data_IF_178667158051
#
_entry.id   IF_178667158051
#
_cell.length_a   1.000
_cell.length_b   1.000
_cell.length_c   1.000
_cell.angle_alpha   90.00
_cell.angle_beta   90.00
_cell.angle_gamma   90.00
#
_symmetry.space_group_name_H-M   'P 1'
#
loop_
_entity.id
_entity.type
_entity.pdbx_description
1 polymer ?
#
# COMPACT_ATOMS: atom_id res chain seq x y z
N UNK A 1 20.55 18.95 34.43
CA UNK A 1 19.15 19.25 34.68
C UNK A 1 18.57 17.85 34.77
N UNK A 2 18.70 17.07 35.88
CA UNK A 2 18.17 15.71 36.33
C UNK A 2 17.28 15.42 37.39
N UNK A 3 16.75 16.93 38.16
CA UNK A 3 15.76 16.80 39.49
C UNK A 3 14.53 17.30 39.33
N UNK A 4 13.93 17.23 38.17
CA UNK A 4 12.71 18.09 37.57
C UNK A 4 11.84 16.35 37.37
N UNK A 5 12.51 15.11 36.44
CA UNK A 5 11.74 13.97 36.35
C UNK A 5 11.58 13.47 37.62
N UNK A 6 11.81 13.30 38.41
CA UNK A 6 11.76 12.64 39.99
C UNK A 6 10.22 12.82 40.88
N UNK A 7 10.08 14.34 40.40
CA UNK A 7 9.14 14.72 41.59
C UNK A 7 7.61 14.88 40.63
N UNK A 8 7.51 13.71 39.83
CA UNK A 8 5.85 13.53 39.01
C UNK A 8 5.72 12.38 38.95
N UNK A 9 6.64 11.51 39.77
CA UNK A 9 5.80 9.80 39.69
C UNK A 9 5.21 9.64 41.01
N UNK A 10 5.38 10.74 42.06
CA UNK A 10 5.13 10.42 43.70
C UNK A 10 3.99 10.92 43.67
N UNK A 11 3.05 11.78 42.59
CA UNK A 11 1.58 12.19 42.60
C UNK A 11 0.22 10.77 42.09
N UNK A 12 0.86 10.02 41.54
CA UNK A 12 -0.18 8.89 41.14
C UNK A 12 -0.28 7.45 42.22
N UNK A 13 -0.56 7.91 43.02
CA UNK A 13 -0.32 6.49 44.12
C UNK A 13 -1.69 6.54 45.15
N UNK A 14 -2.73 7.25 45.16
CA UNK A 14 -3.14 7.23 45.58
C UNK A 14 -4.92 7.34 45.38
N UNK A 15 -5.59 6.15 45.77
CA UNK A 15 -7.33 6.09 45.31
C UNK A 15 -7.70 4.74 45.46
N UNK A 16 -8.06 3.68 46.00
CA UNK A 16 -8.39 2.79 46.61
C UNK A 16 -9.79 2.32 45.74
N UNK A 17 -10.29 0.85 45.62
CA UNK A 17 -11.58 0.66 45.03
C UNK A 17 -12.54 0.13 46.02
N UNK A 18 -13.93 1.04 45.82
CA UNK A 18 -14.82 0.33 46.42
C UNK A 18 -15.81 -0.14 45.81
N UNK A 19 -16.55 -1.17 46.89
CA UNK A 19 -16.96 -2.14 45.77
C UNK A 19 -18.86 -1.80 45.46
N UNK A 20 -19.25 -2.67 44.24
CA UNK A 20 -20.52 -2.58 43.93
C UNK A 20 -21.19 -4.07 43.52
N UNK A 21 -22.48 -3.69 44.62
CA UNK A 21 -23.41 -5.10 44.81
C UNK A 21 -23.76 -4.64 43.38
N UNK A 22 -24.71 -6.45 42.93
CA UNK A 22 -25.69 -6.18 41.46
C UNK A 22 -27.02 -5.88 42.29
N UNK A 23 -27.65 -5.23 41.36
CA UNK A 23 -29.17 -4.72 41.81
C UNK A 23 -30.06 -6.11 40.36
N UNK A 24 -30.73 -6.77 41.26
CA UNK A 24 -31.81 -7.22 40.50
C UNK A 24 -32.89 -6.48 39.32
N UNK A 25 -33.58 -7.17 38.44
CA UNK A 25 -34.80 -6.60 37.92
C UNK A 25 -35.27 -7.69 36.91
N UNK A 26 -36.90 -7.58 36.72
CA UNK A 26 -37.38 -8.90 36.05
C UNK A 26 -37.79 -8.91 34.78
N UNK A 27 -37.70 -9.91 34.45
CA UNK A 27 -38.74 -10.32 33.38
C UNK A 27 -40.14 -10.49 33.17
N UNK A 28 -40.57 -10.23 32.41
CA UNK A 28 -41.66 -10.94 31.46
C UNK A 28 -42.04 -10.35 30.10
N UNK A 29 -43.51 -10.76 29.09
CA UNK A 29 -43.01 -11.30 27.89
C UNK A 29 -43.68 -10.23 26.80
N UNK A 30 -43.27 -11.09 25.60
CA UNK A 30 -44.06 -11.37 24.23
C UNK A 30 -44.13 -10.14 23.17
N UNK A 31 -43.95 -10.31 22.51
CA UNK A 31 -43.93 -10.07 20.84
C UNK A 31 -43.27 -10.14 19.47
N UNK A 32 -43.21 -10.91 18.89
CA UNK A 32 -42.31 -11.58 18.15
C UNK A 32 -43.18 -10.94 16.61
N UNK A 33 -42.34 -10.39 15.43
CA UNK A 33 -42.92 -10.50 14.39
C UNK A 33 -42.31 -11.55 13.62
N UNK A 34 -42.60 -12.11 12.35
CA UNK A 34 -42.48 -13.08 11.90
C UNK A 34 -41.05 -12.09 10.74
N UNK A 35 -39.79 -12.63 10.27
CA UNK A 35 -39.26 -12.50 9.16
C UNK A 35 -39.21 -13.82 8.32
N UNK A 36 -39.89 -13.43 6.78
CA UNK A 36 -39.63 -14.38 5.96
C UNK A 36 -38.37 -14.49 5.58
N UNK A 37 -38.26 -16.07 4.98
CA UNK A 37 -37.20 -16.20 4.05
C UNK A 37 -36.85 -15.85 2.84
N UNK A 38 -36.10 -14.87 2.76
CA UNK A 38 -35.93 -14.56 1.11
C UNK A 38 -34.13 -14.90 0.95
N UNK A 39 -33.87 -15.82 0.18
CA UNK A 39 -32.30 -16.06 -0.58
C UNK A 39 -32.25 -15.03 -0.84
N UNK A 40 -30.92 -14.77 -0.40
CA UNK A 40 -29.89 -13.41 -1.29
C UNK A 40 -29.17 -13.90 -1.57
N UNK A 41 -29.43 -14.24 -2.90
CA UNK A 41 -27.65 -14.57 -3.78
C UNK A 41 -27.21 -13.03 -3.65
N UNK A 42 -26.22 -13.79 -2.93
CA UNK A 42 -24.30 -12.33 -3.31
C UNK A 42 -24.07 -12.64 -4.16
N UNK A 43 -24.74 -11.94 -5.39
CA UNK A 43 -23.52 -11.24 -6.18
C UNK A 43 -22.84 -10.24 -5.46
N UNK A 44 -21.24 -11.21 -5.03
CA UNK A 44 -20.51 -11.10 -4.61
C UNK A 44 -19.65 -10.50 -6.07
N UNK A 45 -19.95 -9.36 -6.32
CA UNK A 45 -18.77 -8.36 -7.05
C UNK A 45 -18.15 -7.23 -6.46
N UNK A 46 -17.04 -8.19 -5.60
CA UNK A 46 -16.08 -8.01 -4.81
C UNK A 46 -15.15 -7.44 -6.02
N UNK A 47 -15.05 -6.22 -6.63
CA UNK A 47 -14.39 -5.76 -7.32
C UNK A 47 -12.89 -6.05 -7.66
N UNK A 48 -12.88 -6.84 -9.02
CA UNK A 48 -11.42 -7.74 -9.09
C UNK A 48 -10.32 -6.63 -9.33
N UNK A 49 -9.89 -5.74 -8.30
CA UNK A 49 -8.58 -5.39 -8.44
C UNK A 49 -6.96 -5.67 -8.83
N UNK A 50 -6.74 -4.99 -10.17
CA UNK A 50 -5.99 -5.79 -10.62
C UNK A 50 -4.66 -5.14 -10.12
N UNK A 51 -3.71 -6.61 -9.34
CA UNK A 51 -2.63 -5.59 -8.42
C UNK A 51 -1.22 -5.81 -9.80
N UNK A 52 -0.88 -6.85 -10.38
CA UNK A 52 -0.04 -7.04 -11.14
C UNK A 52 -0.15 -6.49 -12.23
N UNK A 53 1.38 -6.19 -13.07
CA UNK A 53 1.35 -5.56 -14.16
C UNK A 53 1.49 -6.67 -15.01
N UNK A 54 1.66 -8.14 -14.93
CA UNK A 54 0.93 -9.18 -16.00
C UNK A 54 -0.15 -9.23 -15.89
N UNK A 55 -0.98 -9.63 -15.41
CA UNK A 55 -2.47 -9.56 -15.36
C UNK A 55 -2.97 -7.98 -16.11
N UNK A 56 -2.28 -6.99 -15.70
CA UNK A 56 -2.98 -5.74 -16.61
C UNK A 56 -2.39 -5.89 -18.26
N UNK A 57 -1.39 -6.17 -18.42
CA UNK A 57 -0.56 -6.64 -19.70
C UNK A 57 -1.06 -7.17 -20.32
N UNK A 58 -1.49 -8.73 -19.50
CA UNK A 58 -2.71 -9.58 -20.48
C UNK A 58 -4.03 -8.93 -20.95
N UNK A 59 -4.25 -8.08 -20.21
CA UNK A 59 -6.08 -7.56 -20.28
C UNK A 59 -5.91 -6.14 -21.63
N UNK A 60 -4.48 -5.14 -21.69
CA UNK A 60 -4.79 -4.38 -22.22
C UNK A 60 -5.65 -4.83 -23.43
N UNK A 61 -4.86 -5.91 -24.57
CA UNK A 61 -5.00 -6.09 -25.85
C UNK A 61 -6.50 -6.26 -26.02
N UNK A 62 -7.59 -6.99 -25.31
CA UNK A 62 -8.31 -7.97 -24.94
C UNK A 62 -9.64 -6.47 -24.57
N UNK A 63 -9.30 -5.86 -24.22
CA UNK A 63 -9.97 -4.46 -23.63
C UNK A 63 -10.07 -3.71 -25.26
N UNK A 64 -8.66 -3.47 -25.50
CA UNK A 64 -8.59 -2.57 -27.09
C UNK A 64 -9.75 -3.36 -28.27
N UNK A 65 -9.43 -4.89 -28.09
CA UNK A 65 -9.87 -5.51 -28.80
C UNK A 65 -11.63 -5.28 -29.04
N UNK A 66 -12.10 -5.36 -27.78
CA UNK A 66 -13.65 -5.29 -27.21
C UNK A 66 -13.97 -4.07 -27.54
N UNK A 67 -13.03 -3.14 -26.62
CA UNK A 67 -13.22 -1.78 -26.93
C UNK A 67 -13.74 -0.86 -29.06
N UNK A 68 -13.04 -1.97 -29.66
CA UNK A 68 -12.87 -1.61 -31.23
C UNK A 68 -14.26 -2.24 -31.93
N UNK A 69 -14.17 -3.52 -31.65
CA UNK A 69 -15.65 -4.57 -31.69
C UNK A 69 -16.79 -3.58 -31.50
N UNK A 70 -17.13 -2.99 -30.34
CA UNK A 70 -18.24 -2.49 -30.21
C UNK A 70 -18.57 -1.03 -30.37
N UNK A 71 -17.33 -0.23 -30.71
CA UNK A 71 -17.34 1.15 -31.51
C UNK A 71 -17.42 1.21 -33.22
N UNK A 72 -17.07 0.07 -33.92
CA UNK A 72 -16.64 -0.19 -35.33
C UNK A 72 -17.92 -0.30 -35.75
N UNK A 73 -19.63 0.07 -34.97
CA UNK A 73 -20.46 -1.03 -35.68
C UNK A 73 -21.81 0.46 -35.63
N UNK A 74 -21.22 1.93 -36.04
CA UNK A 74 -22.15 2.84 -36.03
C UNK A 74 -22.57 3.23 -37.73
N UNK A 75 -22.46 2.82 -38.82
CA UNK A 75 -22.57 3.06 -40.26
C UNK A 75 -23.46 2.25 -40.89
N UNK A 76 -24.66 2.22 -41.21
CA UNK A 76 -25.42 1.60 -41.21
C UNK A 76 -25.48 1.00 -42.83
N UNK A 77 -24.43 0.97 -43.37
CA UNK A 77 -24.43 -0.04 -44.87
C UNK A 77 -23.03 -1.10 -44.63
N UNK A 78 -22.74 -1.95 -44.76
CA UNK A 78 -21.65 -2.88 -44.75
C UNK A 78 -21.57 -3.42 -45.75
N UNK A 79 -20.63 -3.65 -46.64
CA UNK A 79 -19.85 -4.27 -47.97
C UNK A 79 -19.64 -5.87 -47.01
N UNK A 80 -20.15 -6.75 -48.25
CA UNK A 80 -19.99 -8.04 -47.91
C UNK A 80 -18.61 -8.79 -47.39
N UNK A 81 -17.43 -7.61 -48.00
CA UNK A 81 -15.95 -7.61 -47.34
C UNK A 81 -16.20 -7.26 -45.53
N UNK A 82 -16.54 -6.62 -45.43
CA UNK A 82 -16.74 -6.27 -43.96
C UNK A 82 -17.40 -7.33 -43.27
N UNK A 83 -18.55 -7.87 -43.65
CA UNK A 83 -19.13 -8.67 -43.02
C UNK A 83 -18.07 -10.12 -42.59
N UNK A 84 -17.64 -10.73 -43.87
CA UNK A 84 -16.34 -11.53 -43.55
C UNK A 84 -15.01 -10.98 -42.74
N UNK A 85 -15.00 -9.85 -42.64
CA UNK A 85 -13.87 -9.77 -41.83
C UNK A 85 -14.33 -9.76 -40.07
N UNK A 86 -15.34 -9.37 -39.98
CA UNK A 86 -15.62 -9.47 -38.52
C UNK A 86 -16.38 -11.63 -38.05
N UNK A 87 -16.58 -11.67 -39.30
CA UNK A 87 -16.43 -13.55 -38.98
C UNK A 87 -15.35 -14.28 -38.77
N UNK A 88 -14.48 -13.85 -39.26
CA UNK A 88 -12.98 -13.85 -38.95
C UNK A 88 -12.00 -13.70 -37.53
N UNK A 89 -12.42 -11.90 -37.49
CA UNK A 89 -12.42 -11.88 -36.23
C UNK A 89 -13.13 -12.71 -35.16
N UNK A 90 -13.97 -12.77 -35.17
CA UNK A 90 -15.16 -13.75 -34.06
C UNK A 90 -14.37 -15.22 -33.98
N UNK A 91 -14.20 -15.90 -34.84
CA UNK A 91 -13.49 -17.23 -35.00
C UNK A 91 -11.87 -17.13 -33.81
N UNK A 92 -11.39 -15.88 -34.26
CA UNK A 92 -9.67 -16.19 -34.25
C UNK A 92 -10.02 -15.57 -32.79
N UNK A 93 -11.04 -14.83 -32.28
CA UNK A 93 -11.01 -14.49 -30.71
C UNK A 93 -11.09 -16.10 -30.05
N UNK A 94 -12.66 -16.40 -30.49
CA UNK A 94 -12.76 -18.32 -30.11
C UNK A 94 -11.95 -19.11 -29.74
N UNK A 95 -10.36 -18.72 -31.06
CA UNK A 95 -9.58 -19.75 -30.73
C UNK A 95 -8.97 -19.12 -30.18
N UNK A 96 -8.16 -17.75 -29.43
CA UNK A 96 -7.53 -17.59 -28.76
C UNK A 96 -8.10 -17.91 -27.09
N UNK A 97 -9.42 -17.43 -27.10
CA UNK A 97 -10.01 -18.16 -25.84
C UNK A 97 -9.95 -19.21 -25.48
N UNK A 98 -9.93 -20.34 -26.42
CA UNK A 98 -9.64 -21.94 -26.33
C UNK A 98 -8.48 -22.09 -26.05
N UNK A 99 -7.04 -21.14 -26.39
CA UNK A 99 -6.12 -21.56 -25.77
C UNK A 99 -5.86 -20.71 -24.37
N UNK A 100 -6.12 -20.13 -24.55
CA UNK A 100 -6.21 -19.64 -23.00
C UNK A 100 -6.75 -20.27 -22.10
N UNK A 101 -7.83 -20.82 -22.31
CA UNK A 101 -8.44 -22.07 -21.13
C UNK A 101 -7.80 -22.86 -20.95
N UNK A 102 -7.11 -23.92 -22.09
CA UNK A 102 -6.24 -24.89 -22.06
C UNK A 102 -5.60 -24.45 -21.07
N UNK A 103 -4.46 -23.35 -20.92
CA UNK A 103 -3.42 -23.16 -20.09
C UNK A 103 -4.03 -22.73 -18.65
N UNK A 104 -5.34 -22.59 -18.57
CA UNK A 104 -6.21 -22.27 -17.12
C UNK A 104 -6.23 -23.44 -16.59
N UNK A 105 -7.23 -24.69 -17.43
CA UNK A 105 -7.21 -25.94 -17.12
C UNK A 105 -6.04 -26.76 -16.69
N UNK A 106 -4.68 -26.40 -17.02
CA UNK A 106 -3.72 -27.28 -17.03
C UNK A 106 -3.11 -26.69 -15.39
N UNK A 107 -3.18 -25.36 -15.18
CA UNK A 107 -2.95 -24.99 -13.70
C UNK A 107 -4.05 -24.89 -13.07
N UNK A 108 -5.26 -25.39 -13.45
CA UNK A 108 -6.43 -25.66 -12.43
C UNK A 108 -6.14 -27.31 -11.70
N UNK A 109 -5.47 -28.18 -12.91
CA UNK A 109 -4.88 -29.75 -12.64
C UNK A 109 -4.09 -29.83 -11.49
N UNK A 110 -3.07 -28.94 -11.35
CA UNK A 110 -1.99 -28.95 -10.52
C UNK A 110 -2.28 -28.35 -8.95
N UNK A 111 -3.78 -27.30 -9.05
CA UNK A 111 -3.65 -26.86 -7.77
C UNK A 111 -5.27 -27.25 -7.20
N UNK A 112 -5.34 -28.08 -6.36
CA UNK A 112 -6.52 -28.95 -6.02
C UNK A 112 -7.48 -27.84 -5.44
N UNK A 113 -6.93 -26.88 -4.35
CA UNK A 113 -8.13 -25.64 -3.88
C UNK A 113 -8.43 -24.78 -4.46
N UNK A 114 -7.90 -24.38 -5.85
CA UNK A 114 -8.83 -23.53 -6.59
C UNK A 114 -9.27 -24.11 -8.16
N UNK A 115 -9.11 -25.46 -8.06
CA UNK A 115 -9.21 -26.72 -9.45
C UNK A 115 -10.76 -26.11 -9.47
N UNK A 116 -11.57 -26.17 -8.82
CA UNK A 116 -13.10 -26.14 -9.08
C UNK A 116 -13.44 -24.78 -9.91
N UNK A 117 -12.95 -23.79 -8.97
CA UNK A 117 -13.43 -22.69 -9.35
C UNK A 117 -12.17 -21.58 -10.49
N UNK A 118 -11.25 -22.31 -10.83
CA UNK A 118 -10.62 -22.25 -11.95
C UNK A 118 -11.36 -22.63 -13.50
N UNK A 119 -11.91 -23.98 -13.26
CA UNK A 119 -12.44 -24.66 -14.02
C UNK A 119 -13.54 -23.67 -14.79
N UNK A 120 -14.63 -23.61 -13.49
CA UNK A 120 -15.82 -22.59 -13.93
C UNK A 120 -15.34 -21.51 -14.54
N UNK A 121 -14.93 -20.35 -14.22
CA UNK A 121 -13.92 -19.01 -15.01
C UNK A 121 -13.21 -19.62 -16.13
N UNK A 122 -12.78 -20.58 -16.03
CA UNK A 122 -12.71 -21.01 -17.76
C UNK A 122 -13.41 -21.07 -18.96
N UNK A 123 -14.59 -22.33 -18.65
CA UNK A 123 -15.79 -22.90 -18.94
C UNK A 123 -16.79 -21.77 -19.30
N UNK A 124 -16.62 -20.49 -18.16
CA UNK A 124 -17.42 -19.21 -18.94
C UNK A 124 -16.69 -18.45 -20.05
N UNK A 125 -15.09 -18.23 -19.48
CA UNK A 125 -14.19 -18.02 -20.79
C UNK A 125 -14.47 -18.12 -22.09
N UNK A 126 -14.22 -19.94 -22.32
CA UNK A 126 -15.01 -20.62 -23.32
C UNK A 126 -16.33 -20.04 -24.19
N UNK A 127 -17.28 -20.59 -22.95
CA UNK A 127 -19.03 -19.82 -23.65
C UNK A 127 -18.82 -18.66 -24.29
N UNK A 128 -17.76 -17.84 -23.59
CA UNK A 128 -17.84 -16.52 -23.95
C UNK A 128 -17.68 -16.11 -25.63
N UNK A 129 -16.45 -16.58 -25.57
CA UNK A 129 -15.52 -17.11 -26.86
C UNK A 129 -16.65 -17.38 -27.84
N UNK A 130 -16.80 -18.36 -27.60
CA UNK A 130 -18.31 -19.54 -28.46
C UNK A 130 -19.55 -18.44 -28.90
N UNK A 131 -19.71 -17.40 -28.00
CA UNK A 131 -21.25 -16.58 -28.29
C UNK A 131 -20.99 -15.84 -29.02
N UNK A 132 -19.60 -15.18 -28.85
CA UNK A 132 -18.81 -13.88 -30.10
C UNK A 132 -18.67 -14.70 -31.50
N UNK A 133 -18.12 -15.25 -31.63
CA UNK A 133 -18.08 -16.50 -32.89
C UNK A 133 -19.72 -16.57 -33.72
N UNK A 134 -20.52 -17.09 -32.62
CA UNK A 134 -22.03 -17.36 -33.52
C UNK A 134 -23.00 -16.07 -33.88
N UNK A 135 -22.73 -14.86 -32.98
CA UNK A 135 -22.87 -13.38 -33.24
C UNK A 135 -22.35 -12.78 -34.33
N UNK A 136 -21.02 -13.15 -34.51
CA UNK A 136 -20.37 -12.72 -35.86
C UNK A 136 -20.34 -14.09 -37.42
N UNK A 137 -20.76 -14.81 -36.96
CA UNK A 137 -21.46 -15.78 -37.90
C UNK A 137 -22.46 -15.86 -38.76
N UNK A 138 -21.90 -14.84 -39.99
CA UNK A 138 -23.67 -14.19 -41.22
C UNK A 138 -23.58 -15.37 -42.02
N UNK A 139 -23.15 -16.38 -41.73
CA UNK A 139 -22.79 -17.93 -43.30
C UNK A 139 -23.97 -18.62 -43.35
N UNK A 140 -25.47 -18.22 -42.60
CA UNK A 140 -26.58 -19.25 -42.65
C UNK A 140 -27.82 -18.52 -43.22
N UNK A 141 -27.81 -17.96 -43.92
CA UNK A 141 -29.09 -17.11 -44.73
C UNK A 141 -28.41 -17.11 -46.34
N UNK A 142 -28.28 -18.62 -46.63
CA UNK A 142 -29.02 -19.60 -47.97
C UNK A 142 -30.64 -19.38 -48.28
N UNK A 143 -31.17 -17.83 -47.78
CA UNK A 143 -32.78 -18.03 -48.20
C UNK A 143 -32.63 -17.21 -49.62
N UNK A 144 -33.20 -17.36 -50.60
CA UNK A 144 -33.45 -16.96 -51.58
C UNK A 144 -34.66 -15.75 -51.36
N UNK A 145 -34.02 -14.66 -51.76
CA UNK A 145 -34.85 -13.31 -52.16
C UNK A 145 -36.13 -13.54 -51.74
N UNK A 146 -36.38 -12.69 -50.70
CA UNK A 146 -37.68 -12.25 -50.87
C UNK A 146 -37.30 -10.99 -49.55
N UNK A 147 -38.43 -9.98 -49.96
CA UNK A 147 -38.60 -8.63 -49.84
C UNK A 147 -38.67 -7.78 -48.46
N UNK A 148 -38.09 -8.85 -47.30
CA UNK A 148 -38.36 -8.51 -45.90
C UNK A 148 -37.17 -7.85 -45.34
N UNK A 149 -37.27 -6.66 -45.57
CA UNK A 149 -36.11 -6.13 -44.46
C UNK A 149 -35.92 -6.31 -43.30
N UNK A 150 -35.16 -7.30 -43.42
CA UNK A 150 -34.52 -8.33 -42.61
C UNK A 150 -33.42 -7.71 -41.76
N UNK A 151 -33.38 -6.91 -40.74
CA UNK A 151 -32.66 -5.99 -40.42
C UNK A 151 -31.88 -6.77 -39.71
N UNK A 152 -30.50 -6.31 -40.83
CA UNK A 152 -28.96 -6.63 -40.39
C UNK A 152 -28.85 -5.68 -38.63
N UNK A 153 -29.50 -5.89 -37.55
CA UNK A 153 -29.10 -5.39 -36.07
C UNK A 153 -28.30 -6.46 -35.82
N UNK A 154 -26.82 -6.18 -36.19
CA UNK A 154 -26.37 -7.35 -35.68
C UNK A 154 -26.62 -6.92 -34.13
N UNK A 155 -26.80 -8.15 -33.60
CA UNK A 155 -27.45 -8.06 -32.32
C UNK A 155 -26.23 -7.22 -31.29
N UNK A 156 -26.27 -5.91 -30.94
CA UNK A 156 -25.25 -5.17 -30.34
C UNK A 156 -25.43 -5.21 -28.82
N UNK A 157 -26.67 -5.57 -28.13
CA UNK A 157 -26.98 -5.81 -26.66
C UNK A 157 -26.29 -6.91 -26.89
N UNK A 158 -26.06 -8.21 -27.70
CA UNK A 158 -25.69 -9.87 -27.53
C UNK A 158 -24.29 -9.40 -27.15
N UNK A 159 -23.85 -9.25 -28.36
CA UNK A 159 -22.32 -9.01 -28.66
C UNK A 159 -21.66 -7.97 -27.89
N UNK A 160 -21.83 -6.80 -26.87
CA UNK A 160 -21.58 -6.36 -26.10
C UNK A 160 -21.86 -7.29 -24.38
N UNK A 161 -22.92 -7.78 -24.46
CA UNK A 161 -22.98 -8.72 -23.39
C UNK A 161 -22.29 -9.72 -23.55
N UNK A 162 -21.87 -10.39 -24.53
CA UNK A 162 -20.98 -11.58 -24.56
C UNK A 162 -19.28 -10.91 -24.59
N UNK A 163 -19.01 -9.84 -24.91
CA UNK A 163 -17.83 -9.29 -24.91
C UNK A 163 -17.80 -8.88 -23.27
N UNK A 164 -18.74 -8.17 -22.49
CA UNK A 164 -17.92 -8.18 -20.90
C UNK A 164 -17.96 -9.00 -20.28
N UNK A 165 -19.11 -10.41 -20.47
CA UNK A 165 -18.31 -12.19 -19.95
C UNK A 165 -17.32 -12.40 -20.56
N UNK A 166 -16.64 -12.49 -21.36
CA UNK A 166 -15.56 -12.75 -21.91
C UNK A 166 -14.62 -11.62 -21.02
N UNK A 167 -14.72 -10.60 -20.73
CA UNK A 167 -13.76 -9.47 -20.08
C UNK A 167 -13.78 -9.82 -18.96
N UNK A 168 -14.96 -10.51 -18.17
CA UNK A 168 -14.91 -10.78 -16.63
C UNK A 168 -14.68 -12.16 -16.45
N UNK A 169 -14.49 -12.94 -17.26
CA UNK A 169 -14.17 -14.32 -16.92
C UNK A 169 -12.75 -14.79 -17.57
N UNK A 170 -12.44 -13.89 -18.30
CA UNK A 170 -10.42 -13.70 -18.46
C UNK A 170 -10.03 -13.03 -17.57
N UNK A 171 -10.59 -12.33 -16.63
CA UNK A 171 -9.89 -11.33 -15.35
C UNK A 171 -10.02 -12.48 -14.75
N UNK A 172 -11.43 -13.29 -14.52
CA UNK A 172 -11.69 -13.89 -13.60
C UNK A 172 -10.26 -15.36 -13.73
N UNK A 173 -10.13 -15.66 -14.60
CA UNK A 173 -8.74 -16.70 -14.35
C UNK A 173 -7.65 -16.27 -14.00
N UNK A 174 -6.97 -14.77 -15.20
CA UNK A 174 -5.91 -14.31 -14.32
C UNK A 174 -5.89 -14.20 -13.05
N UNK A 175 -6.66 -13.53 -12.34
CA UNK A 175 -6.49 -13.33 -10.95
C UNK A 175 -6.46 -14.67 -9.92
N UNK A 176 -7.26 -15.55 -10.75
CA UNK A 176 -7.18 -17.35 -9.69
C UNK A 176 -5.82 -17.34 -10.19
N UNK A 177 -4.80 -17.43 -10.98
CA UNK A 177 -3.86 -17.53 -11.67
C UNK A 177 -2.37 -17.15 -10.76
N UNK A 178 -3.40 -15.42 -10.73
CA UNK A 178 -1.83 -15.11 -9.67
C UNK A 178 -2.14 -15.24 -8.55
N UNK A 179 -3.56 -15.99 -7.53
CA UNK A 179 -3.53 -16.36 -6.39
C UNK A 179 -3.14 -17.96 -6.12
N UNK A 180 -2.63 -18.83 -7.12
CA UNK A 180 -1.55 -19.62 -7.27
C UNK A 180 -0.46 -19.14 -7.14
N UNK A 181 0.29 -18.28 -7.81
CA UNK A 181 1.38 -17.54 -8.13
C UNK A 181 1.98 -17.41 -6.83
N UNK A 182 0.56 -16.67 -5.54
CA UNK A 182 1.16 -16.20 -4.23
C UNK A 182 1.09 -17.18 -2.94
N UNK A 183 0.03 -18.73 -3.16
CA UNK A 183 0.41 -19.92 -3.07
C UNK A 183 1.76 -20.40 -3.06
N UNK A 184 2.27 -20.44 -4.34
CA UNK A 184 4.13 -20.73 -4.54
C UNK A 184 4.60 -19.94 -3.46
N UNK A 185 4.25 -19.02 -3.25
CA UNK A 185 5.46 -18.12 -2.23
C UNK A 185 5.31 -18.59 -1.03
N UNK A 186 3.82 -18.61 -0.65
CA UNK A 186 3.89 -19.32 1.25
C UNK A 186 4.22 -20.81 0.94
N UNK A 187 3.97 -21.35 0.17
CA UNK A 187 5.01 -22.84 0.38
C UNK A 187 6.31 -22.57 0.44
N UNK A 188 6.92 -21.84 -0.59
CA UNK A 188 8.41 -21.76 -0.26
C UNK A 188 8.70 -21.27 0.66
N UNK A 189 8.19 -20.04 1.42
CA UNK A 189 8.52 -19.75 2.91
C UNK A 189 8.10 -20.66 4.09
N UNK A 190 7.27 -21.77 3.54
CA UNK A 190 7.06 -22.60 4.34
C UNK A 190 7.75 -23.93 4.69
N UNK A 191 8.36 -23.74 3.39
CA UNK A 191 10.00 -24.86 3.55
C UNK A 191 11.09 -24.21 4.13
N UNK A 192 11.43 -23.00 4.19
CA UNK A 192 12.54 -22.45 4.51
C UNK A 192 12.43 -22.11 5.91
N UNK A 193 11.27 -21.53 7.01
CA UNK A 193 10.94 -21.77 7.88
C UNK A 193 11.00 -22.85 8.39
N UNK A 194 10.51 -24.03 8.09
CA UNK A 194 11.24 -25.43 8.38
C UNK A 194 12.45 -25.74 8.57
N UNK A 195 13.71 -25.43 7.49
CA UNK A 195 14.70 -25.59 7.44
C UNK A 195 15.82 -24.42 8.55
N UNK A 196 15.06 -23.43 8.36
CA UNK A 196 15.36 -22.67 9.34
C UNK A 196 15.23 -22.54 10.74
N UNK A 197 14.24 -23.30 11.49
CA UNK A 197 13.85 -23.77 12.65
C UNK A 197 14.95 -24.93 13.11
N UNK A 198 15.49 -25.59 11.69
CA UNK A 198 16.53 -27.08 12.18
C UNK A 198 17.76 -26.68 12.39
N UNK A 199 18.16 -25.43 11.33
CA UNK A 199 19.28 -24.95 11.95
C UNK A 199 19.05 -23.82 12.89
N UNK A 200 18.46 -23.89 13.90
CA UNK A 200 18.81 -22.88 15.08
C UNK A 200 18.58 -24.12 16.46
N UNK A 201 18.44 -25.53 15.60
CA UNK A 201 18.33 -26.76 16.81
C UNK A 201 20.30 -27.36 16.64
N UNK A 202 20.88 -27.45 15.85
CA UNK A 202 21.51 -28.12 15.60
C UNK A 202 22.55 -28.13 16.51
N UNK A 203 23.40 -28.93 17.35
CA UNK A 203 24.00 -28.61 18.52
C UNK A 203 25.51 -29.61 17.46
N UNK A 204 25.68 -30.02 16.64
CA UNK A 204 26.76 -30.22 15.62
C UNK A 204 27.23 -29.12 14.35
N UNK A 205 28.78 -28.89 14.03
CA UNK A 205 29.24 -28.69 13.10
C UNK A 205 28.54 -29.33 11.67
N UNK A 206 28.74 -30.02 11.99
CA UNK A 206 28.87 -31.25 10.97
C UNK A 206 27.33 -31.23 9.94
N UNK A 207 26.08 -31.67 10.93
CA UNK A 207 24.52 -31.38 10.50
C UNK A 207 24.30 -30.28 10.32
N UNK A 208 25.09 -28.96 10.81
CA UNK A 208 24.85 -27.45 10.30
C UNK A 208 24.91 -27.34 9.19
N UNK A 209 26.08 -28.14 8.80
CA UNK A 209 26.62 -27.55 7.20
C UNK A 209 25.33 -28.30 6.02
N UNK A 210 25.35 -29.73 6.43
CA UNK A 210 24.27 -30.55 6.07
C UNK A 210 23.15 -29.61 5.67
N UNK A 211 22.40 -29.25 7.12
CA UNK A 211 20.98 -28.58 7.39
C UNK A 211 21.06 -26.83 6.33
N UNK A 212 22.30 -26.67 6.62
CA UNK A 212 22.53 -25.16 6.00
C UNK A 212 22.43 -24.77 4.02
N UNK A 213 22.99 -26.31 3.82
CA UNK A 213 22.90 -26.44 2.39
C UNK A 213 21.80 -26.44 1.62
N UNK A 214 20.83 -27.05 2.81
CA UNK A 214 19.25 -27.45 1.95
C UNK A 214 18.88 -26.37 2.16
N UNK A 215 18.84 -25.18 3.41
CA UNK A 215 18.46 -24.19 3.83
C UNK A 215 18.90 -23.13 2.92
N UNK A 216 20.15 -22.85 2.06
CA UNK A 216 20.27 -22.36 1.02
C UNK A 216 20.04 -22.24 -0.28
N UNK A 217 19.86 -23.75 -0.77
CA UNK A 217 18.38 -24.00 -1.86
C UNK A 217 17.37 -23.64 -1.84
N UNK A 218 16.12 -23.83 -0.79
CA UNK A 218 15.54 -23.22 -0.70
C UNK A 218 15.24 -21.75 0.00
N UNK A 219 16.31 -21.08 0.06
CA UNK A 219 16.25 -19.68 0.48
C UNK A 219 16.32 -18.93 -1.06
N UNK A 220 17.45 -19.31 -2.37
CA UNK A 220 17.65 -19.01 -3.61
C UNK A 220 15.87 -18.99 -4.16
N UNK A 221 15.54 -20.55 -4.09
CA UNK A 221 13.88 -20.70 -4.87
C UNK A 221 13.03 -19.46 -4.31
N UNK A 222 13.29 -19.32 -2.83
CA UNK A 222 12.17 -18.28 -2.58
C UNK A 222 12.74 -16.89 -3.20
N UNK A 223 14.23 -16.75 -3.12
CA UNK A 223 14.44 -15.79 -3.72
C UNK A 223 14.12 -15.25 -4.92
N UNK A 224 14.03 -15.93 -5.68
CA UNK A 224 14.05 -16.14 -7.25
C UNK A 224 11.88 -15.68 -7.10
N UNK A 225 11.16 -16.20 -6.86
CA UNK A 225 9.76 -15.97 -6.51
C UNK A 225 9.70 -14.91 -5.88
N UNK A 226 10.09 -14.35 -4.72
CA UNK A 226 9.71 -13.35 -4.44
C UNK A 226 10.20 -12.01 -4.98
N UNK A 227 11.37 -12.12 -6.04
CA UNK A 227 11.90 -10.91 -7.00
C UNK A 227 11.13 -11.34 -8.12
N UNK A 228 10.36 -12.17 -8.91
CA UNK A 228 9.18 -11.69 -9.71
C UNK A 228 8.58 -11.25 -9.76
N UNK A 229 8.07 -11.71 -8.07
CA UNK A 229 6.73 -10.82 -7.92
C UNK A 229 6.92 -9.48 -7.48
N UNK A 230 8.34 -8.93 -6.80
CA UNK A 230 8.83 -7.45 -6.57
C UNK A 230 8.27 -7.11 -7.82
N UNK A 231 9.03 -7.32 -9.26
CA UNK A 231 8.60 -7.12 -10.25
C UNK A 231 7.27 -6.85 -11.22
N UNK A 232 6.42 -7.63 -10.34
CA UNK A 232 5.70 -7.57 -11.14
C UNK A 232 4.25 -7.08 -10.20
N UNK A 233 4.57 -6.60 -9.14
CA UNK A 233 3.47 -5.28 -8.51
C UNK A 233 3.72 -4.41 -8.90
N UNK A 234 1.91 -3.71 -8.77
CA UNK A 234 1.63 -2.20 -9.59
C UNK A 234 2.11 -1.59 -8.38
N UNK A 235 1.61 -1.52 -7.50
CA UNK A 235 2.03 -0.99 -6.17
C UNK A 235 3.45 -0.37 -5.74
N UNK A 236 3.53 0.60 -6.02
CA UNK A 236 5.55 0.95 -5.67
C UNK A 236 5.85 0.83 -4.31
N UNK A 237 5.08 1.03 -2.84
CA UNK A 237 4.94 1.35 -1.83
C UNK A 237 4.95 -0.07 -1.49
N UNK A 238 3.95 -0.93 -2.28
CA UNK A 238 4.75 -2.67 -2.11
C UNK A 238 5.46 -3.29 -2.31
N UNK A 239 6.33 -2.74 -3.32
CA UNK A 239 7.41 -2.92 -4.18
C UNK A 239 8.63 -2.41 -3.52
N UNK A 240 8.72 -1.42 -2.81
CA UNK A 240 9.87 -1.16 -2.47
C UNK A 240 9.98 -1.66 -0.87
N UNK A 241 8.69 -1.92 0.06
CA UNK A 241 8.76 -2.96 1.29
C UNK A 241 9.24 -4.58 0.47
N UNK A 242 9.16 -4.74 -0.55
CA UNK A 242 9.13 -6.35 -0.53
C UNK A 242 10.68 -6.30 -0.89
N UNK A 243 11.35 -5.30 -1.65
CA UNK A 243 13.24 -4.61 -1.69
C UNK A 243 13.71 -4.74 -0.40
N UNK A 244 13.03 -3.90 0.61
CA UNK A 244 13.54 -4.26 1.73
C UNK A 244 13.57 -5.37 2.45
N UNK A 245 12.35 -6.04 2.69
CA UNK A 245 12.34 -7.17 2.91
C UNK A 245 13.16 -8.56 2.10
N UNK A 246 13.43 -8.44 1.31
CA UNK A 246 14.69 -9.26 0.66
C UNK A 246 16.11 -8.85 0.76
N UNK A 247 16.37 -7.68 1.22
CA UNK A 247 17.38 -7.27 1.45
C UNK A 247 17.77 -7.37 2.65
N UNK A 248 16.71 -8.18 3.51
CA UNK A 248 16.94 -8.26 5.18
C UNK A 248 16.97 -9.85 5.56
N UNK A 249 16.67 -10.84 4.10
CA UNK A 249 17.29 -11.92 4.09
C UNK A 249 18.29 -11.93 3.53
N UNK A 250 19.01 -11.64 2.49
CA UNK A 250 20.02 -11.61 2.20
C UNK A 250 20.88 -11.42 3.44
N UNK A 251 21.37 -10.39 4.10
CA UNK A 251 22.04 -10.12 4.61
C UNK A 251 22.19 -10.91 6.37
N UNK A 252 20.71 -11.30 6.35
CA UNK A 252 20.47 -12.63 7.53
C UNK A 252 21.31 -13.32 7.22
N UNK A 253 21.17 -14.03 6.16
CA UNK A 253 21.67 -15.21 5.28
C UNK A 253 23.33 -15.31 5.39
N UNK A 254 23.86 -14.22 5.32
CA UNK A 254 25.04 -13.86 5.13
C UNK A 254 25.68 -14.23 6.60
N UNK A 255 24.84 -13.95 7.84
CA UNK A 255 25.05 -14.14 9.26
C UNK A 255 25.08 -15.19 9.55
N UNK A 256 24.13 -16.13 8.89
CA UNK A 256 23.59 -17.09 9.75
C UNK A 256 24.77 -18.23 10.09
N UNK A 257 26.11 -18.70 8.73
CA UNK A 257 26.90 -18.79 9.58
C UNK A 257 27.86 -19.01 10.23
N UNK A 258 28.02 -16.87 10.47
CA UNK A 258 28.75 -17.03 11.43
C UNK A 258 28.43 -16.43 12.88
N UNK A 259 27.23 -15.90 13.18
CA UNK A 259 26.32 -16.44 14.13
C UNK A 259 26.27 -17.56 15.18
N UNK A 260 26.14 -18.86 13.68
CA UNK A 260 25.92 -20.18 14.31
C UNK A 260 26.87 -20.72 14.82
N UNK A 261 28.59 -20.66 13.80
CA UNK A 261 29.72 -21.15 14.30
C UNK A 261 29.97 -20.52 15.37
N UNK A 262 30.09 -19.58 15.52
CA UNK A 262 30.19 -18.54 17.20
C UNK A 262 29.44 -19.57 18.41
N UNK A 263 28.01 -19.42 18.16
CA UNK A 263 27.13 -20.62 19.17
C UNK A 263 27.83 -21.61 19.56
N UNK A 264 28.14 -22.66 18.32
CA UNK A 264 28.64 -23.54 18.44
C UNK A 264 30.59 -24.17 18.98
N UNK A 265 30.91 -22.95 18.78
CA UNK A 265 32.20 -22.84 19.13
C UNK A 265 32.33 -22.64 20.91
N UNK A 266 31.03 -21.61 21.20
CA UNK A 266 30.98 -21.35 22.58
C UNK A 266 29.55 -21.42 22.90
N UNK A 267 29.32 -22.45 23.68
CA UNK A 267 28.33 -22.59 24.06
C UNK A 267 27.70 -21.94 25.30
N UNK A 268 28.61 -21.67 25.71
CA UNK A 268 28.36 -20.93 27.18
C UNK A 268 27.87 -19.50 27.03
N UNK A 269 28.22 -19.07 25.98
CA UNK A 269 28.47 -17.24 25.89
C UNK A 269 26.63 -17.02 25.64
N UNK A 270 26.55 -16.21 26.66
CA UNK A 270 24.96 -15.83 26.18
C UNK A 270 24.74 -14.44 25.07
N UNK A 271 26.25 -14.05 25.27
CA UNK A 271 26.09 -12.29 23.58
C UNK A 271 26.01 -13.32 22.68
N UNK A 272 26.91 -14.88 22.30
CA UNK A 272 26.78 -15.30 21.13
C UNK A 272 25.31 -15.87 20.92
N UNK A 273 24.61 -16.15 22.08
CA UNK A 273 23.43 -17.02 22.23
C UNK A 273 22.47 -15.63 21.56
N UNK A 274 22.51 -14.84 22.13
CA UNK A 274 21.50 -13.57 21.78
C UNK A 274 21.81 -13.33 20.07
N UNK A 275 23.26 -13.14 19.67
CA UNK A 275 23.44 -12.67 18.40
C UNK A 275 22.61 -13.58 17.35
N UNK A 276 22.89 -15.16 17.75
CA UNK A 276 21.92 -15.98 17.04
C UNK A 276 20.76 -16.00 17.02
N UNK A 277 20.15 -15.78 18.01
CA UNK A 277 18.49 -16.12 18.35
C UNK A 277 18.20 -14.75 17.32
N UNK A 278 18.79 -13.71 17.58
CA UNK A 278 18.48 -12.13 16.88
C UNK A 278 18.48 -12.21 15.19
N UNK A 279 19.20 -13.28 14.55
CA UNK A 279 19.31 -12.96 13.55
C UNK A 279 18.18 -14.00 12.70
N UNK A 280 17.62 -15.38 13.08
CA UNK A 280 16.76 -16.12 13.67
C UNK A 280 15.34 -15.43 13.13
N UNK A 281 15.74 -14.38 14.42
CA UNK A 281 14.47 -13.51 14.87
C UNK A 281 13.82 -12.75 13.36
N UNK A 282 14.92 -11.88 13.35
CA UNK A 282 14.79 -10.82 12.10
C UNK A 282 14.54 -11.98 10.85
N UNK A 283 15.42 -13.05 10.41
CA UNK A 283 14.69 -13.63 9.70
C UNK A 283 13.15 -13.86 9.16
N UNK A 284 12.60 -14.10 10.39
CA UNK A 284 11.08 -14.80 10.32
C UNK A 284 10.27 -13.52 10.26
N UNK A 285 10.51 -12.32 10.89
CA UNK A 285 9.73 -11.46 10.86
C UNK A 285 10.12 -10.57 9.17
N UNK A 286 11.00 -11.09 8.32
CA UNK A 286 11.10 -10.37 7.13
C UNK A 286 10.56 -11.21 6.06
N UNK A 287 10.56 -12.60 6.39
CA UNK A 287 9.17 -13.47 5.39
C UNK A 287 8.23 -13.06 6.04
N UNK A 288 7.79 -13.05 7.14
CA UNK A 288 6.61 -13.19 7.37
C UNK A 288 5.68 -11.48 6.93
N UNK A 289 6.76 -10.11 6.72
CA UNK A 289 6.55 -9.11 5.88
C UNK A 289 6.36 -9.87 4.29
N UNK A 290 7.10 -10.17 3.87
CA UNK A 290 7.09 -10.90 2.33
C UNK A 290 5.76 -11.23 1.98
N UNK A 291 4.98 -12.19 3.05
CA UNK A 291 3.22 -12.84 3.14
C UNK A 291 2.85 -11.87 3.16
N UNK A 292 2.68 -10.49 3.74
CA UNK A 292 1.66 -9.47 4.29
C UNK A 292 1.90 -8.52 2.82
N UNK A 293 3.09 -8.58 2.32
CA UNK A 293 2.63 -8.03 1.29
C UNK A 293 1.77 -8.78 -0.31
N UNK A 294 2.15 -10.16 -0.32
CA UNK A 294 1.82 -10.68 -0.96
C UNK A 294 0.34 -11.26 -1.38
N UNK A 295 0.17 -11.52 0.30
CA UNK A 295 -1.63 -11.62 0.76
C UNK A 295 -2.51 -10.34 0.94
N UNK A 296 -2.03 -9.04 0.56
CA UNK A 296 -2.22 -8.00 0.94
C UNK A 296 -3.55 -8.23 2.73
N UNK A 297 -2.93 -9.07 3.52
CA UNK A 297 -3.80 -9.36 4.93
C UNK A 297 -3.96 -8.03 5.96
N UNK A 298 -3.49 -6.88 5.22
CA UNK A 298 -3.92 -5.40 6.03
C UNK A 298 -4.82 -4.46 5.40
N UNK A 299 -5.20 -4.85 3.86
CA UNK A 299 -5.90 -3.99 3.11
C UNK A 299 -7.93 -4.20 3.55
N UNK A 300 -8.45 -4.27 4.66
CA UNK A 300 -9.86 -4.51 4.50
C UNK A 300 -10.18 -3.70 5.62
N UNK A 301 -9.97 -3.07 6.12
CA UNK A 301 -10.34 -2.21 7.67
C UNK A 301 -10.01 -0.81 7.91
N UNK A 302 -9.33 -0.22 7.47
CA UNK A 302 -8.22 0.87 7.63
C UNK A 302 -8.30 1.98 6.14
N UNK A 303 -9.20 2.87 5.86
CA UNK A 303 -8.80 4.24 4.96
C UNK A 303 -7.44 4.00 5.73
N UNK A 304 -6.27 3.50 4.50
CA UNK A 304 -5.26 4.67 4.68
C UNK A 304 -5.38 5.91 4.87
N UNK A 305 -5.52 6.76 6.37
CA UNK A 305 -5.28 7.73 6.89
C UNK A 305 -3.93 8.28 6.29
N UNK A 306 -3.68 8.40 5.29
CA UNK A 306 -2.40 9.11 4.66
C UNK A 306 -2.29 10.09 5.61
N UNK A 307 -1.15 10.41 6.31
CA UNK A 307 -0.74 11.44 6.85
C UNK A 307 -0.64 12.17 6.34
N UNK A 308 -1.29 13.56 6.15
CA UNK A 308 -1.68 14.57 5.91
C UNK A 308 -0.34 15.56 5.80
N UNK A 309 0.43 15.02 4.53
CA UNK A 309 1.93 15.54 5.16
C UNK A 309 1.19 17.47 4.92
N UNK A 310 2.41 18.35 5.91
CA UNK A 310 2.18 19.23 6.66
C UNK A 310 2.28 20.25 4.78
N UNK A 311 3.24 19.90 4.17
CA UNK A 311 3.18 20.24 3.17
C UNK A 311 1.77 20.52 1.96
N UNK A 312 1.22 19.41 2.29
CA UNK A 312 -0.43 19.42 1.38
C UNK A 312 -1.10 19.95 1.54
N UNK A 313 -0.99 20.37 3.14
CA UNK A 313 -2.16 21.11 4.46
C UNK A 313 -1.94 22.65 3.91
N UNK A 314 -0.64 23.08 3.79
CA UNK A 314 -0.06 24.53 3.45
C UNK A 314 -0.44 24.78 2.01
N UNK A 315 -0.67 24.02 0.89
CA UNK A 315 -0.99 24.02 -0.47
C UNK A 315 -2.36 24.19 -0.35
N UNK A 316 -3.03 23.41 0.40
CA UNK A 316 -4.87 23.14 0.50
C UNK A 316 -5.26 24.76 1.27
N UNK A 317 -3.85 25.08 2.20
CA UNK A 317 -5.05 26.27 2.72
C UNK A 317 -4.65 27.59 1.64
N UNK A 318 -3.62 27.36 1.27
CA UNK A 318 -3.07 28.74 0.11
C UNK A 318 -4.24 28.82 -0.86
N UNK A 319 -4.68 27.48 -1.55
CA UNK A 319 -6.10 27.57 -2.69
C UNK A 319 -6.96 28.37 -1.69
N UNK A 320 -7.06 27.75 -0.76
CA UNK A 320 -8.33 28.11 -0.37
C UNK A 320 -8.54 29.60 0.37
N UNK A 321 -7.45 30.00 0.73
CA UNK A 321 -7.14 31.82 0.54
C UNK A 321 -7.31 32.23 -0.49
N UNK A 322 -6.98 31.66 -1.63
CA UNK A 322 -7.08 32.66 -2.80
C UNK A 322 -8.39 32.58 -3.10
N UNK A 323 -9.36 30.91 -3.21
CA UNK A 323 -10.58 31.43 -3.63
C UNK A 323 -11.54 32.63 -2.57
N UNK A 324 -10.66 33.27 -1.78
CA UNK A 324 -11.59 34.42 -0.64
C UNK A 324 -11.52 35.24 -2.21
N UNK A 325 -10.53 35.32 -3.07
CA UNK A 325 -10.84 36.76 -4.00
C UNK A 325 -12.17 36.42 -4.98
N UNK A 326 -12.42 35.52 -5.02
CA UNK A 326 -13.73 34.70 -6.11
C UNK A 326 -15.30 34.42 -5.48
N UNK A 327 -14.82 34.09 -4.36
CA UNK A 327 -15.98 33.97 -3.37
C UNK A 327 -16.08 34.49 -2.39
N UNK A 328 -16.94 35.76 -1.63
CA UNK A 328 -16.55 36.21 -0.66
C UNK A 328 -16.97 36.05 0.30
N UNK A 329 -18.24 34.82 0.07
CA UNK A 329 -19.29 34.36 0.92
C UNK A 329 -19.82 32.77 1.28
N UNK A 330 -18.64 32.34 0.79
CA UNK A 330 -18.95 30.67 -0.09
C UNK A 330 -17.84 30.09 1.10
N UNK A 331 -16.86 30.45 2.10
CA UNK A 331 -15.73 30.42 2.61
C UNK A 331 -16.24 30.64 4.29
N UNK A 332 -16.04 29.48 4.94
CA UNK A 332 -16.15 30.09 6.77
C UNK A 332 -14.70 30.30 7.17
N UNK A 333 -14.85 31.44 7.65
CA UNK A 333 -13.75 32.04 8.48
C UNK A 333 -13.38 31.14 9.65
N UNK A 334 -13.95 30.55 10.21
CA UNK A 334 -13.55 29.43 11.35
C UNK A 334 -13.11 28.48 10.56
N UNK A 335 -13.60 27.66 9.52
CA UNK A 335 -12.48 26.62 8.95
C UNK A 335 -11.13 27.00 8.41
N UNK A 336 -10.62 28.17 7.87
CA UNK A 336 -9.62 29.12 7.60
C UNK A 336 -8.80 29.19 9.10
N UNK A 337 -9.19 29.63 10.02
CA UNK A 337 -8.78 29.54 10.85
C UNK A 337 -8.10 28.04 11.72
N UNK A 338 -9.43 27.14 11.75
CA UNK A 338 -9.15 25.83 12.06
C UNK A 338 -7.86 24.95 11.29
N UNK A 339 -8.11 25.35 10.05
CA UNK A 339 -6.98 24.44 8.79
C UNK A 339 -5.57 25.34 9.11
N UNK A 340 -5.28 26.49 9.28
CA UNK A 340 -3.91 27.00 10.24
C UNK A 340 -3.59 26.35 11.52
N UNK A 341 -4.21 26.60 12.57
CA UNK A 341 -3.98 25.97 13.97
C UNK A 341 -3.49 24.54 13.44
N UNK A 342 -4.78 23.66 13.07
CA UNK A 342 -3.92 22.42 12.20
C UNK A 342 -2.50 22.16 11.51
N UNK A 343 -2.27 22.94 11.00
CA UNK A 343 -1.21 23.16 9.90
C UNK A 343 0.16 23.86 11.31
N UNK A 344 -0.11 24.78 12.18
CA UNK A 344 0.90 25.42 13.01
C UNK A 344 1.00 23.74 14.08
N UNK A 345 -0.17 23.45 14.64
CA UNK A 345 0.58 22.01 15.58
C UNK A 345 1.70 20.98 14.91
N UNK A 346 0.92 21.20 13.21
CA UNK A 346 2.20 20.62 13.13
C UNK A 346 3.47 20.38 12.88
N UNK A 347 3.48 21.88 13.39
CA UNK A 347 4.86 22.52 13.10
C UNK A 347 5.50 22.25 14.59
N UNK A 348 4.67 21.92 15.35
CA UNK A 348 5.57 21.55 17.52
C UNK A 348 6.27 20.29 16.40
N UNK A 349 6.59 19.42 15.82
CA UNK A 349 7.31 18.46 15.84
C UNK A 349 8.29 18.90 15.25
N UNK A 350 8.13 19.72 14.52
CA UNK A 350 9.97 20.82 14.46
C UNK A 350 10.80 20.89 15.65
N UNK A 351 9.61 21.89 16.18
CA UNK A 351 9.66 22.87 17.48
C UNK A 351 10.73 22.53 18.45
N UNK A 352 9.73 21.21 18.81
CA UNK A 352 9.91 20.08 20.03
C UNK A 352 10.99 19.20 19.89
N UNK A 353 11.65 18.80 18.88
CA UNK A 353 12.69 18.12 18.36
C UNK A 353 13.97 18.77 18.72
N UNK A 354 14.24 17.76 19.55
CA UNK A 354 15.84 18.17 20.37
C UNK A 354 16.54 18.10 19.16
N UNK A 355 16.91 17.72 17.97
CA UNK A 355 17.61 18.11 16.90
C UNK A 355 16.98 19.07 16.29
N UNK A 356 16.39 19.85 16.28
CA UNK A 356 16.13 21.23 15.25
C UNK A 356 16.83 22.11 16.00
N UNK A 357 17.77 23.26 15.04
CA UNK A 357 18.76 24.22 15.46
C UNK A 357 18.07 25.09 16.24
N UNK A 358 18.48 26.19 17.17
CA UNK A 358 18.25 27.02 17.59
C UNK A 358 17.10 27.87 17.10
N UNK A 359 18.32 28.40 15.99
CA UNK A 359 18.06 29.54 15.14
C UNK A 359 17.10 29.19 14.17
N UNK A 360 16.64 27.72 13.54
CA UNK A 360 15.42 27.58 12.60
C UNK A 360 14.23 27.36 13.96
N UNK A 361 14.26 26.94 14.68
CA UNK A 361 13.24 26.38 15.98
C UNK A 361 12.61 27.94 16.06
N UNK A 362 13.40 29.01 16.65
CA UNK A 362 13.13 30.51 16.42
C UNK A 362 12.47 31.05 15.34
N UNK A 363 12.70 30.67 14.12
CA UNK A 363 12.23 31.15 12.91
C UNK A 363 11.21 30.57 12.85
N UNK A 364 10.95 29.29 12.80
CA UNK A 364 9.73 28.36 12.86
C UNK A 364 8.45 29.20 13.64
N UNK A 365 8.88 29.64 14.83
CA UNK A 365 7.72 30.42 16.10
C UNK A 365 7.45 31.61 15.82
N UNK A 366 8.36 32.59 15.13
CA UNK A 366 8.12 33.62 14.86
C UNK A 366 7.65 33.59 13.44
N UNK A 367 7.96 32.71 12.69
CA UNK A 367 6.87 32.72 11.15
C UNK A 367 5.58 32.09 11.69
N UNK A 368 5.29 31.18 12.45
CA UNK A 368 4.04 30.41 13.04
C UNK A 368 3.24 31.85 13.52
N UNK A 369 3.96 32.75 14.17
CA UNK A 369 2.93 34.03 14.87
C UNK A 369 2.52 34.85 13.67
N UNK A 370 3.70 35.16 12.79
CA UNK A 370 3.33 35.93 11.32
C UNK A 370 1.91 35.89 11.14
N UNK A 371 2.09 34.03 10.58
CA UNK A 371 0.60 33.59 9.80
C UNK A 371 -0.63 33.69 10.74
N UNK A 372 -0.40 33.60 11.86
CA UNK A 372 -1.41 33.84 12.63
C UNK A 372 -1.77 35.61 12.70
N UNK A 373 -0.82 36.66 12.82
CA UNK A 373 -1.88 37.97 12.78
C UNK A 373 -1.89 38.19 11.06
N UNK A 374 -1.22 37.49 10.35
CA UNK A 374 -1.62 37.92 8.59
C UNK A 374 -3.00 37.26 8.27
N UNK A 375 -3.84 36.32 9.07
CA UNK A 375 -4.36 35.62 8.92
C UNK A 375 -5.79 36.46 9.77
N UNK A 376 -5.49 37.32 10.83
CA UNK A 376 -6.42 37.85 11.56
C UNK A 376 -6.98 38.83 10.56
N UNK A 377 -5.53 39.64 10.39
CA UNK A 377 -5.65 40.92 9.36
C UNK A 377 -6.41 40.76 8.28
N UNK A 378 -6.33 39.61 7.10
CA UNK A 378 -7.26 38.83 6.51
C UNK A 378 -8.88 38.91 6.91
N UNK A 379 -8.80 37.88 8.30
CA UNK A 379 -10.38 37.88 8.21
C UNK A 379 -11.00 39.19 8.32
N UNK A 380 -10.24 40.55 9.12
CA UNK A 380 -10.72 41.62 9.38
C UNK A 380 -11.15 42.22 8.42
N UNK A 381 -10.04 42.94 7.31
CA UNK A 381 -10.79 42.82 6.02
C UNK A 381 -11.56 42.88 5.33
N UNK A 382 -11.69 40.95 5.08
CA UNK A 382 -12.61 40.71 4.36
C UNK A 382 -13.94 40.79 4.90
N UNK A 383 -14.20 40.83 6.16
CA UNK A 383 -15.21 41.39 7.18
C UNK A 383 -16.28 42.26 6.86
N UNK A 384 -15.16 43.61 6.81
CA UNK A 384 -15.37 44.71 6.18
C UNK A 384 -16.05 44.61 5.04
N UNK A 385 -15.48 43.85 3.88
CA UNK A 385 -15.49 44.11 2.77
C UNK A 385 -17.03 43.42 2.44
N UNK A 386 -17.19 42.54 3.15
CA UNK A 386 -18.49 41.52 3.10
C UNK A 386 -19.51 42.69 3.59
N UNK A 387 -19.45 42.99 4.43
CA UNK A 387 -20.29 44.37 5.16
C UNK A 387 -20.83 45.10 4.28
N UNK A 388 -20.07 45.73 3.37
CA UNK A 388 -19.64 46.92 2.72
C UNK A 388 -20.70 46.53 1.27
N UNK A 389 -20.95 44.71 1.01
CA UNK A 389 -21.37 44.18 -0.05
C UNK A 389 -20.92 44.84 -1.27
N UNK A 390 -19.10 44.71 -1.55
CA UNK A 390 -18.00 44.99 -2.55
C UNK A 390 -18.68 43.53 -3.11
N UNK A 391 -18.23 43.55 -4.38
CA UNK A 391 -18.98 42.93 -5.60
C UNK A 391 -17.70 41.93 -5.85
N UNK A 392 -16.66 42.97 -5.86
CA UNK A 392 -15.17 42.39 -5.79
C UNK A 392 -13.85 42.40 -4.98
N UNK A 393 -12.76 41.58 -4.77
CA UNK A 393 -12.16 41.95 -3.55
C UNK A 393 -11.73 43.21 -3.56
N UNK A 394 -11.38 43.97 -2.52
CA UNK A 394 -11.09 45.50 -2.27
C UNK A 394 -9.50 45.43 -2.53
N UNK A 395 -8.50 46.40 -2.67
CA UNK A 395 -7.17 46.38 -2.33
C UNK A 395 -6.58 45.95 -1.49
N UNK A 396 -7.05 46.17 -0.16
CA UNK A 396 -6.36 45.64 1.18
C UNK A 396 -6.66 44.05 1.61
N UNK A 397 -7.83 43.63 1.27
CA UNK A 397 -8.28 42.73 0.67
C UNK A 397 -7.38 41.77 -0.16
N UNK A 398 -7.05 42.27 -1.02
CA UNK A 398 -5.84 41.67 -1.93
C UNK A 398 -4.91 41.60 -1.37
N UNK A 399 -4.34 42.35 -0.76
CA UNK A 399 -2.83 42.76 0.00
C UNK A 399 -2.84 41.86 1.35
N UNK A 400 -4.30 41.71 1.93
CA UNK A 400 -4.04 40.86 2.66
C UNK A 400 -3.66 39.18 2.36
N UNK A 401 -4.40 38.46 1.46
CA UNK A 401 -4.35 37.55 0.65
C UNK A 401 -3.02 37.10 0.24
N UNK A 402 -2.03 38.07 -0.80
CA UNK A 402 -0.81 38.27 -0.41
C UNK A 402 0.04 37.93 0.68
N UNK A 403 -0.22 38.83 1.36
CA UNK A 403 0.90 38.55 2.25
C UNK A 403 0.48 37.29 3.21
N UNK A 404 -0.90 36.67 3.57
CA UNK A 404 -0.98 35.74 4.29
C UNK A 404 -0.30 34.26 3.73
N UNK A 405 -0.45 34.22 2.08
CA UNK A 405 0.23 33.30 0.90
C UNK A 405 1.51 33.55 1.44
N UNK A 406 1.89 34.52 1.64
CA UNK A 406 3.94 34.85 1.42
C UNK A 406 4.54 34.01 2.61
N UNK A 407 3.63 34.71 3.59
CA UNK A 407 3.67 33.84 5.23
C UNK A 407 3.62 32.11 5.22
N UNK A 408 2.58 32.34 4.42
CA UNK A 408 2.61 30.27 4.70
C UNK A 408 3.58 30.01 3.62
N UNK A 409 4.11 30.73 2.42
CA UNK A 409 5.43 29.78 1.62
C UNK A 409 7.17 30.59 2.51
N UNK A 410 6.98 31.28 3.11
CA UNK A 410 8.03 31.17 3.99
C UNK A 410 8.15 30.07 4.95
N UNK A 411 7.44 30.36 5.89
CA UNK A 411 7.25 28.87 7.09
C UNK A 411 7.10 27.67 6.25
N UNK A 412 6.92 26.78 5.42
CA UNK A 412 6.83 25.96 4.15
C UNK A 412 8.90 26.02 4.09
N UNK A 413 9.08 26.89 3.45
CA UNK A 413 10.59 26.96 2.81
C UNK A 413 11.45 26.34 4.56
N UNK A 414 10.87 27.21 5.12
CA UNK A 414 11.96 27.25 6.67
C UNK A 414 11.70 26.14 7.54
N UNK A 415 10.52 25.07 7.45
CA UNK A 415 10.67 23.75 7.71
C UNK A 415 11.02 22.97 6.63
N UNK A 416 11.19 23.08 5.28
CA UNK A 416 11.88 22.46 4.36
C UNK A 416 13.76 22.38 4.29
N UNK A 417 14.01 23.50 5.09
CA UNK A 417 15.22 24.18 5.01
C UNK A 417 15.86 22.92 6.89
N UNK A 418 14.99 23.28 7.58
CA UNK A 418 15.14 22.42 8.76
C UNK A 418 15.10 21.06 8.59
N UNK A 419 14.68 20.40 7.82
CA UNK A 419 14.10 18.88 7.45
C UNK A 419 15.77 18.41 7.02
N UNK A 420 15.60 19.38 5.62
CA UNK A 420 17.00 19.37 5.00
C UNK A 420 18.37 19.29 5.57
N UNK A 421 18.30 20.38 6.73
CA UNK A 421 19.67 20.52 7.31
C UNK A 421 19.77 19.45 8.19
N UNK A 422 18.93 19.32 9.14
CA UNK A 422 19.06 17.85 9.88
C UNK A 422 19.16 17.10 9.28
N UNK A 423 18.29 16.44 7.85
CA UNK A 423 19.06 15.28 7.45
C UNK A 423 20.52 15.41 7.11
N UNK A 424 20.74 16.43 6.73
CA UNK A 424 22.27 16.82 6.03
C UNK A 424 23.46 16.53 6.95
N UNK A 425 22.87 17.10 7.98
CA UNK A 425 24.02 16.77 9.59
C UNK A 425 24.17 15.08 10.04
N UNK A 426 22.99 14.75 10.21
CA UNK A 426 22.69 13.23 10.31
C UNK A 426 23.62 12.45 9.52
N UNK A 427 23.09 12.70 8.04
CA UNK A 427 23.67 11.60 6.98
C UNK A 427 25.10 11.52 7.25
N UNK A 428 26.04 12.79 7.31
CA UNK A 428 27.16 13.29 7.74
C UNK A 428 28.14 12.17 8.78
N UNK A 429 27.01 12.48 9.91
CA UNK A 429 27.73 12.04 11.00
C UNK A 429 27.82 10.34 10.64
N UNK A 430 26.56 9.59 10.36
CA UNK A 430 26.69 8.19 10.02
C UNK A 430 27.52 7.77 8.79
N UNK A 431 27.80 8.64 7.85
CA UNK A 431 28.71 8.21 6.65
C UNK A 431 30.29 7.66 6.58
N UNK A 432 30.30 8.96 7.99
CA UNK A 432 32.28 8.22 9.03
C UNK A 432 31.85 7.02 9.72
N UNK A 433 31.22 6.20 9.90
CA UNK A 433 31.06 5.76 10.56
C UNK A 433 31.67 5.35 11.80
N UNK A 434 32.10 6.69 12.55
CA UNK A 434 32.41 6.68 13.68
C UNK A 434 32.31 5.91 15.11
N UNK A 435 31.32 5.87 15.42
CA UNK A 435 30.66 5.09 16.55
C UNK A 435 30.62 3.25 16.26
N UNK A 436 30.52 2.69 15.28
CA UNK A 436 30.79 1.52 14.75
C UNK A 436 32.75 1.15 14.43
N UNK A 437 33.28 2.08 14.00
CA UNK A 437 35.02 2.14 14.27
C UNK A 437 35.46 1.67 15.87
N UNK A 438 34.76 2.73 16.33
CA UNK A 438 35.02 2.98 18.12
C UNK A 438 34.45 1.68 18.65
N UNK A 439 33.07 1.27 18.50
CA UNK A 439 33.08 0.23 18.88
C UNK A 439 33.42 -1.15 18.49
N UNK A 440 34.02 -1.25 17.23
CA UNK A 440 34.38 -2.64 17.22
C UNK A 440 36.12 -2.44 17.87
N UNK A 441 36.96 -1.13 18.06
CA UNK A 441 38.05 -1.56 18.58
C UNK A 441 37.95 -1.65 20.39
N UNK A 442 36.90 -0.89 20.66
CA UNK A 442 37.10 -1.75 21.97
C UNK A 442 36.71 -2.58 22.49
N UNK A 443 35.81 -3.23 21.07
CA UNK A 443 34.89 -4.80 21.64
C UNK A 443 36.12 -5.67 21.51
N UNK A 444 37.32 -5.25 20.60
CA UNK A 444 38.38 -6.19 20.71
C UNK A 444 39.39 -5.87 21.35
N UNK A 445 39.46 -4.93 22.19
CA UNK A 445 40.37 -4.73 23.21
C UNK A 445 39.68 -5.24 24.76
N UNK A 446 38.68 -6.02 24.82
CA UNK A 446 37.66 -5.97 25.56
C UNK A 446 36.81 -4.97 26.92
N UNK A 447 37.26 -3.76 26.48
CA UNK A 447 36.79 -2.54 27.44
C UNK A 447 35.15 -2.54 27.32
N UNK A 448 34.62 -3.27 28.04
CA UNK A 448 32.95 -3.47 28.56
C UNK A 448 32.97 -2.53 28.80
N UNK A 449 33.19 -1.18 29.47
CA UNK A 449 32.65 -0.01 29.68
C UNK A 449 32.57 1.26 28.56
N UNK A 450 33.83 1.36 27.64
CA UNK A 450 33.54 1.86 26.26
C UNK A 450 32.80 1.41 25.41
N UNK A 451 32.47 -0.29 25.34
CA UNK A 451 31.89 -0.27 24.46
C UNK A 451 29.95 -0.53 24.52
N UNK A 452 29.63 -0.38 26.56
CA UNK A 452 28.15 -0.12 26.63
C UNK A 452 28.05 1.60 26.58
N UNK A 453 29.00 2.25 26.89
CA UNK A 453 28.97 3.71 25.98
C UNK A 453 28.74 3.93 24.62
N UNK A 454 29.60 3.28 23.29
CA UNK A 454 29.21 3.64 22.16
C UNK A 454 28.20 2.81 21.57
N UNK A 455 27.56 1.52 22.57
CA UNK A 455 26.63 0.94 22.16
C UNK A 455 25.06 2.16 22.75
N UNK A 456 25.14 2.43 23.93
CA UNK A 456 24.27 3.42 24.04
C UNK A 456 23.94 4.94 22.84
N UNK A 457 25.39 5.07 22.64
CA UNK A 457 25.62 6.47 21.12
C UNK A 457 24.92 5.57 19.90
N UNK A 458 25.14 4.61 19.46
CA UNK A 458 24.73 4.15 18.16
C UNK A 458 23.24 3.59 18.48
N UNK A 459 22.46 3.60 19.37
CA UNK A 459 20.99 3.37 19.77
C UNK A 459 20.57 4.46 19.37
N UNK A 460 21.02 5.34 19.98
CA UNK A 460 20.37 6.89 20.16
C UNK A 460 20.70 7.22 18.39
N UNK A 461 21.74 7.03 17.58
CA UNK A 461 22.15 7.57 16.22
C UNK A 461 21.16 6.57 15.46
N UNK A 462 20.93 5.18 15.93
CA UNK A 462 19.89 4.80 14.89
C UNK A 462 18.43 4.91 15.15
N UNK A 463 18.03 5.90 16.37
CA UNK A 463 16.59 6.35 16.82
C UNK A 463 16.46 8.08 16.12
N UNK A 464 17.66 8.84 16.06
CA UNK A 464 17.44 9.66 15.25
C UNK A 464 17.64 9.34 13.96
N UNK A 465 17.99 8.29 13.02
CA UNK A 465 17.62 7.79 11.75
C UNK A 465 16.72 7.51 11.29
N UNK A 466 15.78 6.89 12.25
CA UNK A 466 14.15 6.35 12.11
C UNK A 466 13.39 7.94 11.75
#
# INVERSE_FOLDING_TARGET
MPELKRQREERRGAEGPAPHQPRTAPRTPDRAPHRDMASSHCTSDSGLEIKTRSVEQTLIPLVTQITTLINHKEKPKKSQKTLRAIQRVGQAVSLAVGRFVTVGEAIASENEELKEEMYYACQEARRAGESIAQLTDVGSFDQPESDTRATVYTDKTGMIKAARLLLSSVTKVLVLADRVVVKQIISSRSKVLTTLEQLEKVSSFQEFVQIFSQFGNEMVEFAHLTGDRQNDLKDEKKKARMAAARAVLEKCTMMLLTASKTCLRHPDCESARINKGGVFHRMRLALDQVIEIVTDSRQNGENEIHPSSIYADINEFKMKIESVRDNLQGISKESLAAMLELILEHTEDFTDSAYTSHENRERIVELSRQARLELEQLVMVWTQAQCLKAKEATEDTELAIIKTRQCMSELRRELQNAAVQLAADLLKCYTEHVVLKALKVSGSEGNLEVVAEYTGKLSEQKEQLI
#
